data_IF_969442092947
#
_entry.id   IF_969442092947
#
_cell.length_a   1.000
_cell.length_b   1.000
_cell.length_c   1.000
_cell.angle_alpha   90.00
_cell.angle_beta   90.00
_cell.angle_gamma   90.00
#
_symmetry.space_group_name_H-M   'P 1'
#
loop_
_entity.id
_entity.type
_entity.pdbx_description
1 polymer ?
#
# COMPACT_ATOMS: atom_id res chain seq x y z
N UNK A 1 3.41 -31.83 47.96
CA UNK A 1 4.22 -31.27 49.04
C UNK A 1 4.83 -29.90 48.31
N UNK A 2 4.66 -29.13 48.67
CA UNK A 2 3.86 -28.16 49.75
C UNK A 2 4.15 -26.61 49.58
N UNK A 3 2.51 -26.57 49.79
CA UNK A 3 2.30 -24.94 49.81
C UNK A 3 2.83 -24.06 50.71
N UNK A 4 3.21 -22.52 50.31
CA UNK A 4 2.68 -21.27 51.07
C UNK A 4 2.52 -20.07 50.76
N UNK A 5 1.46 -19.84 51.08
CA UNK A 5 0.43 -18.77 50.99
C UNK A 5 1.46 -17.66 52.00
N UNK A 6 1.01 -16.35 51.33
CA UNK A 6 0.36 -14.82 52.42
C UNK A 6 0.67 -14.15 51.56
N UNK A 7 -0.86 -13.26 51.94
CA UNK A 7 -1.21 -12.41 52.46
C UNK A 7 -0.72 -11.46 52.70
N UNK A 8 -1.88 -10.29 51.89
CA UNK A 8 -1.80 -9.15 52.55
C UNK A 8 -1.62 -8.11 53.07
N UNK A 9 -1.04 -6.94 52.73
CA UNK A 9 -1.96 -5.59 53.42
C UNK A 9 -2.62 -4.64 52.69
N UNK A 10 -3.84 -3.81 53.45
CA UNK A 10 -4.83 -2.65 53.09
C UNK A 10 -3.86 -1.73 53.84
N UNK A 11 -3.97 -0.55 52.85
CA UNK A 11 -3.57 0.90 53.53
C UNK A 11 -4.56 2.07 53.00
N UNK A 12 -6.14 2.00 54.13
CA UNK A 12 -6.87 3.34 53.19
C UNK A 12 -6.10 4.48 54.25
N UNK A 13 -6.21 5.55 53.67
CA UNK A 13 -6.64 6.59 54.56
C UNK A 13 -7.34 7.75 53.47
N UNK A 14 -8.18 8.39 54.99
CA UNK A 14 -9.35 9.10 54.65
C UNK A 14 -9.15 10.65 54.67
N UNK A 15 -9.62 11.64 53.93
CA UNK A 15 -10.88 12.56 54.37
C UNK A 15 -9.74 14.24 54.85
N UNK A 16 -9.81 14.96 54.58
CA UNK A 16 -9.92 16.70 54.88
C UNK A 16 -10.07 17.79 53.88
N UNK A 17 -11.61 18.01 54.14
CA UNK A 17 -12.54 18.76 53.32
C UNK A 17 -12.21 20.43 54.50
N UNK A 18 -11.97 21.32 54.05
CA UNK A 18 -11.61 22.64 55.04
C UNK A 18 -12.69 23.60 53.72
N UNK A 19 -13.46 24.36 53.99
CA UNK A 19 -14.78 25.31 53.36
C UNK A 19 -13.55 26.18 54.57
N UNK A 20 -13.73 27.49 53.00
CA UNK A 20 -13.69 28.47 53.95
C UNK A 20 -14.13 29.92 53.23
N UNK A 21 -14.81 30.41 53.54
CA UNK A 21 -15.92 31.66 53.26
C UNK A 21 -15.54 32.68 54.04
N UNK A 22 -15.26 34.11 53.24
CA UNK A 22 -15.27 35.19 54.08
C UNK A 22 -15.70 36.50 52.86
N UNK A 23 -16.74 37.27 53.23
CA UNK A 23 -17.00 38.40 52.19
C UNK A 23 -15.85 39.57 52.78
N UNK A 24 -15.95 40.52 51.47
CA UNK A 24 -16.53 42.00 51.69
C UNK A 24 -15.00 42.78 51.61
N UNK A 25 -15.42 43.77 50.40
CA UNK A 25 -15.06 45.10 50.28
C UNK A 25 -14.55 45.53 48.84
N UNK A 26 -15.35 46.50 48.62
CA UNK A 26 -15.33 47.27 47.03
C UNK A 26 -13.75 47.61 47.02
N UNK A 27 -13.27 47.81 45.85
CA UNK A 27 -13.36 49.43 45.23
C UNK A 27 -12.32 49.78 43.92
N UNK A 28 -12.82 49.99 43.06
CA UNK A 28 -12.14 51.05 41.50
C UNK A 28 -11.32 49.84 40.77
N UNK A 29 -11.96 50.50 39.93
CA UNK A 29 -11.98 50.19 38.52
C UNK A 29 -10.19 50.15 37.71
N UNK A 30 -9.21 49.68 36.89
CA UNK A 30 -8.60 49.80 36.04
C UNK A 30 -8.88 48.72 34.64
N UNK A 31 -9.55 48.72 33.84
CA UNK A 31 -9.54 48.16 32.82
C UNK A 31 -8.12 48.05 32.42
N UNK A 32 -7.91 46.59 32.24
CA UNK A 32 -6.93 45.70 31.54
C UNK A 32 -7.27 45.05 30.65
N UNK A 33 -7.48 45.84 29.35
CA UNK A 33 -8.24 44.94 27.73
C UNK A 33 -7.08 43.55 27.47
N UNK A 34 -6.99 42.77 28.07
CA UNK A 34 -6.53 41.23 27.08
C UNK A 34 -7.39 40.59 26.29
N UNK A 35 -6.81 41.20 25.05
CA UNK A 35 -7.03 40.41 24.24
C UNK A 35 -7.06 39.21 24.18
N UNK A 36 -7.53 38.12 24.23
CA UNK A 36 -7.17 36.29 24.26
C UNK A 36 -7.60 36.38 23.14
N UNK A 37 -6.60 36.72 22.31
CA UNK A 37 -7.00 35.71 20.87
C UNK A 37 -7.17 34.65 21.11
N UNK A 38 -8.13 33.99 21.25
CA UNK A 38 -8.17 32.60 20.98
C UNK A 38 -8.50 31.97 19.81
N UNK A 39 -6.86 31.32 19.38
CA UNK A 39 -7.04 31.19 17.94
C UNK A 39 -8.13 29.84 17.68
N UNK A 40 -9.00 30.63 16.65
CA UNK A 40 -10.19 29.41 16.20
C UNK A 40 -9.50 28.17 15.95
N UNK A 41 -9.75 27.07 16.76
CA UNK A 41 -9.50 25.51 16.02
C UNK A 41 -10.21 25.66 15.30
N UNK A 42 -10.12 25.36 13.63
CA UNK A 42 -11.00 24.65 13.11
C UNK A 42 -11.39 23.38 13.56
N UNK A 43 -13.43 23.26 13.79
CA UNK A 43 -13.80 22.36 13.84
C UNK A 43 -13.49 21.56 12.64
N UNK A 44 -12.80 20.09 12.90
CA UNK A 44 -13.17 19.54 11.41
C UNK A 44 -14.45 19.29 10.93
N UNK A 45 -14.55 18.60 9.87
CA UNK A 45 -15.90 18.11 9.52
C UNK A 45 -16.81 17.37 10.46
N UNK A 46 -18.05 18.21 10.19
CA UNK A 46 -18.98 16.96 11.75
C UNK A 46 -18.55 15.84 11.07
N UNK A 47 -19.33 15.29 12.07
CA UNK A 47 -19.67 13.81 12.14
C UNK A 47 -20.70 13.43 11.64
N UNK A 48 -21.18 13.17 10.78
CA UNK A 48 -22.61 13.15 10.42
C UNK A 48 -23.05 11.98 8.74
N UNK A 49 -21.91 11.66 8.44
CA UNK A 49 -21.92 10.44 7.23
C UNK A 49 -22.64 9.76 7.95
N UNK A 50 -24.00 9.18 6.78
CA UNK A 50 -24.47 8.00 7.56
C UNK A 50 -24.57 6.79 6.38
N UNK A 51 -24.05 7.05 4.71
CA UNK A 51 -23.70 6.45 3.80
C UNK A 51 -22.61 5.13 4.00
N UNK A 52 -22.39 3.85 3.54
CA UNK A 52 -21.71 3.05 3.57
C UNK A 52 -20.82 3.20 2.38
N UNK A 53 -19.10 3.61 2.67
CA UNK A 53 -18.48 3.96 1.60
C UNK A 53 -17.34 2.51 1.19
N UNK A 54 -17.21 2.19 0.36
CA UNK A 54 -16.95 0.78 -0.47
C UNK A 54 -15.16 0.91 -1.01
N UNK A 55 -15.25 0.83 -0.17
CA UNK A 55 -13.06 0.90 -0.79
C UNK A 55 -12.57 -0.41 -1.29
N UNK A 56 -11.85 -0.61 -3.03
CA UNK A 56 -11.79 -1.49 -3.38
C UNK A 56 -10.17 -1.58 -2.52
N UNK A 57 -9.93 -2.95 -2.11
CA UNK A 57 -8.32 -3.52 -1.43
C UNK A 57 -8.11 -4.47 -2.30
N UNK A 58 -7.06 -4.16 -3.25
CA UNK A 58 -6.37 -5.11 -4.31
C UNK A 58 -5.14 -6.06 -3.04
N UNK A 59 -5.40 -7.43 -4.15
CA UNK A 59 -4.58 -8.51 -3.08
C UNK A 59 -2.91 -8.04 -3.06
N UNK A 60 -2.15 -6.95 -2.31
CA UNK A 60 -0.94 -6.94 -2.13
C UNK A 60 -0.91 -6.30 -0.61
N UNK A 61 0.04 -6.43 -0.10
CA UNK A 61 0.12 -5.50 1.44
C UNK A 61 -0.14 -4.29 1.77
N UNK A 62 0.91 -3.46 0.85
CA UNK A 62 0.05 -1.82 0.86
C UNK A 62 -1.08 -1.54 0.42
N UNK A 63 -1.70 -2.24 -0.56
CA UNK A 63 -3.26 -1.81 -0.63
C UNK A 63 -3.94 -2.36 0.88
N UNK A 64 -3.60 -3.47 1.53
CA UNK A 64 -4.37 -4.01 2.77
C UNK A 64 -4.02 -2.80 3.92
N UNK A 65 -2.75 -2.14 4.17
CA UNK A 65 -2.53 -1.22 4.80
C UNK A 65 -3.27 0.34 4.76
N UNK A 66 -2.69 0.30 3.35
CA UNK A 66 -3.59 1.85 3.04
C UNK A 66 -5.23 2.03 2.84
N UNK A 67 -5.96 0.86 3.05
CA UNK A 67 -7.21 0.83 2.82
C UNK A 67 -7.75 0.70 4.23
N UNK A 68 -7.43 0.58 5.22
CA UNK A 68 -6.76 0.21 6.87
C UNK A 68 -6.66 1.48 7.51
N UNK A 69 -5.92 2.51 7.06
CA UNK A 69 -6.24 3.72 7.10
C UNK A 69 -6.59 4.95 6.97
N UNK A 70 -7.32 4.19 5.80
CA UNK A 70 -8.41 5.17 5.13
C UNK A 70 -9.95 4.97 5.73
N UNK A 71 -9.58 3.62 6.11
CA UNK A 71 -10.78 2.99 6.38
C UNK A 71 -11.16 3.94 8.21
N UNK A 72 -10.12 3.45 8.88
CA UNK A 72 -10.37 4.34 10.57
C UNK A 72 -10.50 5.37 10.11
N UNK A 73 -9.56 6.51 9.58
CA UNK A 73 -9.87 7.37 9.14
C UNK A 73 -11.27 8.54 8.58
N UNK A 74 -11.78 7.80 7.98
CA UNK A 74 -13.19 8.05 7.20
C UNK A 74 -14.89 7.47 8.45
N UNK A 75 -14.08 6.53 9.18
CA UNK A 75 -14.92 6.32 10.43
C UNK A 75 -14.75 7.03 11.92
N UNK A 76 -13.96 7.23 12.05
CA UNK A 76 -13.51 8.25 13.14
C UNK A 76 -13.96 9.73 12.87
N UNK A 77 -13.78 9.99 11.63
CA UNK A 77 -13.93 11.48 11.50
C UNK A 77 -15.15 12.28 10.97
N UNK A 78 -15.33 11.16 9.92
CA UNK A 78 -16.61 11.34 8.43
C UNK A 78 -18.05 10.28 9.42
N UNK A 79 -17.47 9.43 10.57
CA UNK A 79 -18.81 9.15 10.84
C UNK A 79 -19.51 8.15 9.74
N UNK A 80 -19.01 7.98 8.74
CA UNK A 80 -19.19 6.65 7.46
C UNK A 80 -18.82 5.50 7.71
N UNK A 81 -19.81 4.77 7.88
CA UNK A 81 -19.12 2.97 7.77
C UNK A 81 -18.73 3.01 6.41
N UNK A 82 -17.21 1.91 6.69
CA UNK A 82 -16.17 1.59 5.66
C UNK A 82 -16.76 0.15 5.45
N UNK A 83 -17.21 -0.42 3.75
CA UNK A 83 -17.00 -1.78 3.50
C UNK A 83 -15.65 -1.59 2.99
N UNK A 84 -15.00 -2.80 2.84
CA UNK A 84 -13.28 -3.06 2.24
C UNK A 84 -14.00 -4.24 1.49
N UNK A 85 -13.62 -4.36 -0.30
CA UNK A 85 -14.69 -4.87 -0.56
C UNK A 85 -13.13 -5.41 -1.82
N UNK A 86 -12.67 -6.88 -1.41
CA UNK A 86 -11.18 -7.64 -2.10
C UNK A 86 -12.03 -8.04 -3.50
N UNK A 87 -10.60 -7.02 -4.16
CA UNK A 87 -11.05 -7.04 -5.93
C UNK A 87 -9.96 -7.26 -6.77
N UNK A 88 -9.70 -8.21 -7.73
CA UNK A 88 -8.93 -8.28 -8.96
C UNK A 88 -8.43 -6.61 -8.96
N UNK A 89 -7.31 -5.96 -9.56
CA UNK A 89 -7.33 -4.86 -10.23
C UNK A 89 -7.73 -4.67 -11.55
N UNK A 90 -8.10 -5.89 -12.32
CA UNK A 90 -9.04 -5.60 -13.75
C UNK A 90 -10.05 -5.50 -13.61
N UNK A 91 -10.13 -5.61 -12.62
CA UNK A 91 -12.32 -5.55 -12.19
C UNK A 91 -12.48 -4.04 -11.70
N UNK A 92 -11.53 -3.31 -10.89
CA UNK A 92 -12.14 -2.35 -9.97
C UNK A 92 -12.58 -1.36 -10.48
N UNK A 93 -11.71 -0.84 -11.52
CA UNK A 93 -12.29 0.40 -12.35
C UNK A 93 -13.72 -0.01 -12.75
N UNK A 94 -14.05 -0.84 -13.83
CA UNK A 94 -15.52 -1.33 -14.22
C UNK A 94 -16.83 -0.94 -12.90
N UNK A 95 -16.04 -2.02 -11.92
CA UNK A 95 -16.70 -1.80 -10.36
C UNK A 95 -16.98 -0.47 -10.05
N UNK A 96 -16.06 0.82 -10.19
CA UNK A 96 -16.28 2.17 -9.90
C UNK A 96 -17.26 2.79 -11.13
N UNK A 97 -17.34 2.56 -12.63
CA UNK A 97 -17.89 3.23 -13.10
C UNK A 97 -19.20 2.78 -12.86
N UNK A 98 -19.68 1.19 -12.29
CA UNK A 98 -21.36 0.68 -12.33
C UNK A 98 -21.28 1.61 -10.85
N UNK A 99 -21.09 2.16 -10.07
CA UNK A 99 -20.83 3.02 -8.60
C UNK A 99 -20.96 1.54 -7.75
N UNK A 100 -20.72 0.13 -8.06
CA UNK A 100 -20.69 -1.38 -7.00
C UNK A 100 -19.62 -0.09 -6.01
N UNK A 101 -18.44 0.00 -6.23
CA UNK A 101 -17.16 0.85 -5.71
C UNK A 101 -16.90 2.03 -5.79
N UNK A 102 -16.41 2.53 -4.47
CA UNK A 102 -16.59 4.39 -4.49
C UNK A 102 -15.36 4.70 -4.71
N UNK A 103 -14.18 3.82 -4.34
CA UNK A 103 -12.84 4.51 -4.38
C UNK A 103 -11.60 3.45 -4.38
N UNK A 104 -10.73 3.70 -5.02
CA UNK A 104 -9.72 3.00 -4.43
C UNK A 104 -8.47 3.85 -4.38
N UNK A 105 -7.29 3.87 -3.57
CA UNK A 105 -5.94 4.52 -3.19
C UNK A 105 -5.02 4.63 -3.73
N UNK A 106 -4.87 3.03 -4.38
CA UNK A 106 -3.16 2.54 -4.64
C UNK A 106 -3.39 2.01 -6.40
N UNK A 107 -3.22 3.05 -7.49
CA UNK A 107 -3.59 2.44 -8.96
C UNK A 107 -2.10 2.64 -9.26
N UNK A 108 -1.72 1.44 -10.41
CA UNK A 108 -0.19 1.48 -10.87
C UNK A 108 -0.34 1.64 -12.36
N UNK A 109 -0.06 3.24 -12.90
CA UNK A 109 -0.07 3.27 -14.51
C UNK A 109 0.78 2.46 -15.07
N UNK A 110 1.56 1.64 -14.81
CA UNK A 110 2.21 0.50 -16.10
C UNK A 110 1.25 -0.79 -16.09
N UNK A 111 -0.31 -1.05 -15.28
CA UNK A 111 -1.06 -1.90 -15.48
C UNK A 111 -1.76 -1.18 -16.16
N UNK A 112 -2.53 -0.11 -15.87
CA UNK A 112 -3.82 0.79 -16.60
C UNK A 112 -4.06 0.86 -17.90
N UNK A 113 -4.97 -0.23 -18.31
CA UNK A 113 -4.86 -0.24 -19.82
C UNK A 113 -6.06 0.91 -20.19
N UNK A 114 -6.04 0.88 -21.55
CA UNK A 114 -6.64 1.72 -22.34
C UNK A 114 -8.04 1.80 -22.27
N UNK A 115 -8.53 0.74 -22.01
CA UNK A 115 -10.38 0.22 -21.85
C UNK A 115 -10.01 0.73 -20.40
N UNK A 116 -9.52 0.49 -19.25
CA UNK A 116 -9.62 1.47 -17.95
C UNK A 116 -9.55 3.06 -17.85
N UNK A 117 -8.39 3.74 -18.45
CA UNK A 117 -8.35 5.15 -18.70
C UNK A 117 -9.55 5.78 -19.65
N UNK A 118 -10.60 4.77 -20.69
CA UNK A 118 -12.21 5.02 -21.36
C UNK A 118 -12.53 5.61 -19.91
N UNK A 119 -12.69 5.01 -18.61
CA UNK A 119 -14.14 5.21 -17.91
C UNK A 119 -13.29 6.68 -16.81
N UNK A 120 -11.71 6.84 -16.77
CA UNK A 120 -11.46 8.14 -16.66
C UNK A 120 -12.01 9.55 -17.73
N UNK A 121 -12.45 9.06 -18.65
CA UNK A 121 -12.13 9.92 -20.15
C UNK A 121 -13.72 10.38 -20.48
N UNK A 122 -14.47 9.19 -20.00
CA UNK A 122 -16.10 9.60 -20.27
C UNK A 122 -16.72 9.94 -19.25
N UNK A 123 -15.96 10.23 -17.66
CA UNK A 123 -16.17 11.01 -16.61
C UNK A 123 -16.45 10.30 -15.77
N UNK A 124 -17.20 8.71 -15.69
CA UNK A 124 -17.76 7.65 -15.25
C UNK A 124 -16.76 7.04 -13.55
N UNK A 125 -15.07 7.14 -13.81
CA UNK A 125 -14.47 7.00 -12.86
C UNK A 125 -13.37 9.04 -12.54
N UNK A 126 -13.27 9.28 -11.77
CA UNK A 126 -12.85 10.19 -11.32
C UNK A 126 -11.15 9.92 -11.28
N UNK A 127 -10.26 10.58 -11.65
CA UNK A 127 -8.46 10.65 -10.93
C UNK A 127 -8.43 11.66 -9.39
N UNK A 128 -8.33 11.45 -8.50
CA UNK A 128 -8.47 11.75 -7.50
C UNK A 128 -6.92 12.34 -7.35
N UNK A 129 -6.29 12.52 -8.18
CA UNK A 129 -4.87 13.01 -8.17
C UNK A 129 -3.97 11.28 -7.34
N UNK A 130 -2.70 12.23 -7.32
CA UNK A 130 -1.11 11.25 -7.25
C UNK A 130 -1.68 10.67 -5.46
N UNK A 131 -1.50 9.73 -5.09
CA UNK A 131 -1.19 9.14 -3.71
C UNK A 131 -0.09 9.51 -3.35
N UNK A 132 1.43 9.78 -3.75
CA UNK A 132 2.39 10.27 -3.21
C UNK A 132 3.67 9.11 -3.26
N UNK A 133 3.53 8.21 -3.75
CA UNK A 133 4.24 6.78 -3.64
C UNK A 133 4.41 6.95 -5.22
N UNK A 134 6.07 6.45 -4.95
CA UNK A 134 6.58 6.64 -6.70
C UNK A 134 6.63 4.65 -6.59
N UNK A 135 6.37 4.27 -7.20
CA UNK A 135 6.77 2.49 -7.76
C UNK A 135 7.56 2.41 -8.62
N UNK A 136 8.37 0.84 -8.99
CA UNK A 136 8.78 0.55 -10.29
C UNK A 136 8.66 -1.18 -10.13
N UNK A 137 8.11 -1.60 -11.29
CA UNK A 137 8.01 -3.18 -11.56
C UNK A 137 9.20 -3.46 -11.77
N UNK A 138 9.39 -4.36 -11.69
CA UNK A 138 10.70 -5.26 -12.65
C UNK A 138 11.09 -6.75 -12.44
N UNK A 139 11.87 -7.11 -13.17
CA UNK A 139 12.64 -8.55 -12.88
C UNK A 139 13.73 -8.30 -11.88
N UNK A 140 13.72 -8.89 -10.61
CA UNK A 140 14.67 -8.85 -9.56
C UNK A 140 15.17 -10.47 -9.41
N UNK A 141 16.43 -10.49 -8.92
CA UNK A 141 17.29 -11.12 -8.48
C UNK A 141 17.95 -11.40 -6.80
N UNK A 142 17.77 -12.86 -6.12
CA UNK A 142 18.59 -12.59 -5.52
C UNK A 142 20.31 -11.72 -5.58
N UNK A 143 20.56 -11.52 -4.26
CA UNK A 143 21.93 -11.34 -4.37
C UNK A 143 23.11 -12.66 -4.36
N UNK A 144 22.97 -13.49 -4.25
CA UNK A 144 23.60 -14.95 -4.40
C UNK A 144 23.52 -15.19 -5.95
N UNK A 145 22.13 -14.80 -6.36
CA UNK A 145 22.04 -15.10 -8.30
C UNK A 145 23.26 -14.58 -9.18
N UNK A 146 22.86 -13.10 -8.49
CA UNK A 146 24.39 -11.76 -9.59
C UNK A 146 25.25 -12.39 -8.67
N UNK A 147 25.88 -12.82 -7.72
CA UNK A 147 27.00 -13.29 -7.23
C UNK A 147 27.88 -14.71 -8.12
N UNK A 148 26.82 -15.37 -8.48
CA UNK A 148 27.14 -16.77 -8.66
C UNK A 148 27.45 -16.41 -10.45
N UNK A 149 26.19 -15.44 -11.22
CA UNK A 149 26.14 -15.06 -12.62
C UNK A 149 26.33 -13.49 -13.18
N UNK A 150 27.22 -13.00 -12.06
CA UNK A 150 27.42 -11.68 -13.07
C UNK A 150 26.95 -10.98 -13.88
N UNK A 151 26.41 -11.42 -15.01
CA UNK A 151 25.99 -11.03 -16.33
C UNK A 151 24.93 -11.14 -16.29
N UNK A 152 23.83 -11.25 -15.21
CA UNK A 152 22.62 -10.91 -14.54
C UNK A 152 22.37 -9.57 -14.16
N UNK A 153 23.50 -8.61 -14.50
CA UNK A 153 23.03 -7.45 -14.20
C UNK A 153 22.33 -6.89 -15.51
N UNK A 154 22.30 -7.46 -16.24
CA UNK A 154 21.69 -7.26 -17.63
C UNK A 154 21.04 -8.25 -18.29
N UNK A 155 19.63 -8.03 -19.03
CA UNK A 155 18.53 -9.13 -19.43
C UNK A 155 19.64 -9.82 -20.62
N UNK A 156 20.79 -9.49 -21.34
CA UNK A 156 21.57 -10.25 -22.41
C UNK A 156 22.06 -11.85 -21.07
N UNK A 157 22.27 -11.76 -19.93
CA UNK A 157 22.85 -12.94 -19.21
C UNK A 157 22.10 -13.84 -18.95
N UNK A 158 20.20 -13.47 -19.25
CA UNK A 158 19.44 -14.23 -19.51
C UNK A 158 19.45 -15.64 -19.98
N UNK A 159 20.15 -15.01 -21.50
CA UNK A 159 20.67 -15.82 -22.90
C UNK A 159 21.67 -16.63 -22.57
N UNK A 160 22.09 -16.91 -21.28
CA UNK A 160 24.06 -17.93 -21.03
C UNK A 160 22.91 -18.73 -20.76
N UNK A 161 23.44 -20.04 -21.61
CA UNK A 161 22.75 -21.44 -20.89
C UNK A 161 23.14 -22.34 -19.88
N UNK A 162 24.15 -21.68 -19.11
CA UNK A 162 24.68 -21.80 -17.76
C UNK A 162 23.23 -21.29 -16.55
N UNK A 163 22.87 -19.74 -17.18
CA UNK A 163 22.24 -19.24 -16.34
C UNK A 163 20.42 -20.31 -16.59
N UNK A 164 20.67 -19.93 -17.90
CA UNK A 164 19.03 -20.64 -17.97
C UNK A 164 19.06 -22.32 -17.01
N UNK A 165 20.38 -23.03 -17.18
CA UNK A 165 20.12 -24.42 -16.55
C UNK A 165 20.04 -23.77 -14.80
N UNK A 166 21.07 -23.15 -14.89
CA UNK A 166 20.55 -22.89 -12.90
C UNK A 166 19.31 -22.55 -12.34
N UNK A 167 18.38 -21.86 -12.92
CA UNK A 167 17.23 -21.00 -12.99
C UNK A 167 16.11 -22.48 -13.17
N UNK A 168 16.37 -23.04 -14.11
CA UNK A 168 15.79 -24.83 -14.04
C UNK A 168 15.50 -25.17 -13.14
N UNK A 169 13.87 -25.92 -13.12
CA UNK A 169 13.58 -26.74 -12.24
C UNK A 169 12.63 -27.68 -12.60
N UNK A 170 12.08 -29.10 -11.91
CA UNK A 170 11.90 -29.99 -12.24
C UNK A 170 10.24 -29.63 -13.42
N UNK A 171 9.64 -28.93 -12.77
CA UNK A 171 8.28 -28.02 -13.88
C UNK A 171 8.76 -27.27 -14.86
N UNK A 172 9.35 -27.12 -14.81
CA UNK A 172 10.35 -26.00 -16.09
C UNK A 172 10.86 -26.94 -17.00
N UNK A 173 11.45 -28.03 -17.00
CA UNK A 173 12.77 -28.90 -17.48
C UNK A 173 13.82 -28.14 -18.17
N UNK A 174 14.36 -28.24 -19.33
CA UNK A 174 15.38 -27.42 -19.72
C UNK A 174 15.22 -25.87 -19.67
N UNK A 175 13.62 -25.16 -19.32
CA UNK A 175 13.56 -23.65 -19.13
C UNK A 175 13.95 -23.08 -18.20
N UNK A 176 15.01 -22.08 -17.65
CA UNK A 176 14.66 -20.94 -17.04
C UNK A 176 13.29 -20.90 -16.37
N UNK A 177 13.33 -20.90 -15.16
CA UNK A 177 12.32 -20.78 -14.36
C UNK A 177 12.03 -18.52 -14.03
N UNK A 178 11.01 -18.11 -14.46
CA UNK A 178 10.91 -17.22 -13.75
C UNK A 178 9.33 -17.20 -13.13
N UNK A 179 9.79 -16.62 -12.09
CA UNK A 179 8.46 -16.42 -10.73
C UNK A 179 7.87 -15.36 -10.84
N UNK A 180 6.68 -15.75 -11.34
CA UNK A 180 5.49 -14.06 -11.23
C UNK A 180 4.92 -14.31 -10.16
N UNK A 181 3.93 -13.60 -9.49
CA UNK A 181 2.83 -13.69 -8.43
C UNK A 181 1.58 -14.37 -8.68
N UNK A 182 0.66 -13.47 -8.77
CA UNK A 182 -0.33 -13.35 -9.31
C UNK A 182 -1.04 -13.45 -10.23
N UNK A 183 -1.63 -14.36 -11.11
CA UNK A 183 -1.97 -14.11 -12.40
C UNK A 183 -3.15 -12.90 -12.35
N UNK A 184 -3.58 -12.05 -11.52
CA UNK A 184 -4.42 -11.25 -12.23
C UNK A 184 -3.76 -9.75 -12.04
N UNK A 185 -2.37 -10.17 -11.47
CA UNK A 185 -2.11 -8.61 -11.72
C UNK A 185 -1.19 -8.25 -13.04
N UNK A 186 -0.95 -7.14 -13.29
CA UNK A 186 -0.73 -6.75 -14.90
C UNK A 186 0.62 -6.72 -15.31
N UNK A 187 1.13 -8.33 -15.41
CA UNK A 187 2.12 -8.28 -15.43
C UNK A 187 2.38 -8.68 -17.13
N UNK A 188 4.00 -8.94 -17.75
CA UNK A 188 3.93 -9.14 -19.29
C UNK A 188 5.30 -10.00 -19.45
N UNK A 189 5.58 -10.61 -18.08
CA UNK A 189 6.41 -11.63 -18.30
C UNK A 189 6.33 -12.58 -19.08
N UNK A 190 5.41 -13.41 -19.72
CA UNK A 190 5.56 -14.46 -20.54
C UNK A 190 5.67 -13.91 -21.79
N UNK A 191 5.15 -12.38 -22.22
CA UNK A 191 5.21 -11.94 -23.49
C UNK A 191 6.44 -11.21 -23.57
N UNK A 192 7.71 -10.36 -22.65
CA UNK A 192 8.43 -9.85 -22.32
C UNK A 192 9.53 -11.40 -22.76
N UNK A 193 9.46 -12.40 -21.70
CA UNK A 193 10.08 -13.48 -22.26
C UNK A 193 10.38 -14.01 -24.18
N UNK A 194 9.03 -14.38 -24.50
CA UNK A 194 8.91 -14.30 -25.77
C UNK A 194 9.55 -13.67 -27.04
N UNK A 195 8.99 -12.51 -26.18
CA UNK A 195 9.67 -11.21 -27.50
C UNK A 195 11.27 -10.83 -27.81
N UNK A 196 12.13 -11.17 -26.44
CA UNK A 196 13.34 -11.08 -26.27
C UNK A 196 13.49 -12.30 -26.26
N UNK A 197 13.19 -13.40 -26.75
CA UNK A 197 14.00 -14.56 -26.89
C UNK A 197 14.31 -15.58 -26.27
N UNK A 198 14.05 -15.72 -25.15
CA UNK A 198 14.39 -15.82 -23.81
C UNK A 198 14.13 -17.23 -23.24
N UNK A 199 14.92 -18.33 -22.69
CA UNK A 199 14.90 -19.87 -22.93
C UNK A 199 14.30 -19.61 -21.24
N UNK A 200 13.12 -19.06 -20.81
CA UNK A 200 12.36 -19.06 -19.66
C UNK A 200 11.27 -19.57 -19.56
N UNK A 201 10.03 -20.16 -18.88
CA UNK A 201 8.98 -20.50 -18.30
C UNK A 201 8.55 -19.85 -16.71
N UNK A 202 7.33 -18.49 -17.37
CA UNK A 202 6.77 -17.74 -16.16
C UNK A 202 6.28 -19.25 -15.18
N UNK A 203 6.13 -19.10 -13.95
CA UNK A 203 5.21 -20.14 -12.84
C UNK A 203 4.94 -18.62 -11.99
N UNK A 204 3.73 -18.97 -11.83
CA UNK A 204 2.66 -18.66 -11.28
C UNK A 204 2.95 -18.96 -9.16
N UNK A 205 3.39 -18.59 -8.69
CA UNK A 205 3.34 -18.59 -6.87
C UNK A 205 2.03 -18.25 -6.15
N UNK A 206 0.78 -17.82 -6.76
CA UNK A 206 -0.27 -17.42 -6.48
C UNK A 206 -0.85 -16.62 -5.77
N UNK A 207 0.07 -15.57 -5.28
CA UNK A 207 0.07 -14.52 -4.56
C UNK A 207 1.08 -13.88 -3.83
N UNK A 208 1.33 -12.79 -3.15
CA UNK A 208 2.55 -11.80 -2.89
C UNK A 208 3.07 -13.05 -1.47
N UNK A 209 2.18 -12.83 -0.76
CA UNK A 209 3.49 -14.08 0.05
C UNK A 209 3.84 -15.49 -0.19
N UNK A 210 3.10 -16.44 -0.71
CA UNK A 210 3.77 -17.03 -1.36
C UNK A 210 5.26 -16.96 -2.27
N UNK A 211 5.36 -15.38 -2.89
CA UNK A 211 6.26 -15.22 -3.50
C UNK A 211 7.46 -15.09 -2.68
N UNK A 212 7.17 -13.67 -1.61
CA UNK A 212 7.90 -14.58 0.13
C UNK A 212 8.60 -15.31 0.45
N UNK A 213 7.73 -16.26 0.65
CA UNK A 213 8.16 -17.41 1.46
C UNK A 213 8.99 -18.39 0.50
N UNK A 214 9.14 -17.97 -0.92
CA UNK A 214 9.60 -18.67 -2.23
C UNK A 214 11.12 -17.61 -1.87
N UNK A 215 11.04 -16.68 -1.88
CA UNK A 215 12.45 -15.99 -1.89
C UNK A 215 13.13 -16.08 -0.79
N UNK A 216 12.75 -16.20 0.80
CA UNK A 216 13.22 -16.85 1.72
C UNK A 216 13.58 -18.40 1.27
N UNK A 217 13.21 -19.15 1.28
CA UNK A 217 13.29 -20.38 1.05
C UNK A 217 14.42 -20.81 -0.08
N UNK A 218 14.64 -20.10 -1.13
CA UNK A 218 15.77 -19.71 -1.76
C UNK A 218 17.20 -18.79 -1.50
N UNK A 219 16.93 -18.45 -0.83
CA UNK A 219 17.63 -17.09 -0.01
C UNK A 219 18.46 -17.77 0.54
N UNK A 220 17.95 -18.72 1.55
CA UNK A 220 18.44 -19.54 2.74
C UNK A 220 19.05 -21.09 2.10
N UNK A 221 18.36 -21.20 1.22
CA UNK A 221 19.05 -21.95 0.44
C UNK A 221 20.20 -22.42 -0.42
N UNK A 222 20.40 -20.83 -0.88
CA UNK A 222 21.80 -19.91 -1.04
C UNK A 222 21.72 -20.87 -3.23
N UNK A 223 20.17 -20.72 -3.57
CA UNK A 223 19.74 -21.07 -5.21
C UNK A 223 19.32 -19.67 -5.13
N UNK A 224 19.55 -19.90 -6.80
CA UNK A 224 19.32 -18.34 -7.72
C UNK A 224 17.34 -18.42 -7.89
N UNK A 225 16.97 -17.28 -7.79
CA UNK A 225 15.75 -17.05 -8.25
C UNK A 225 15.77 -15.93 -8.95
N UNK A 226 14.58 -15.63 -10.12
CA UNK A 226 14.33 -14.57 -10.79
C UNK A 226 12.89 -13.89 -10.46
N UNK A 227 12.13 -13.24 -10.54
CA UNK A 227 10.97 -13.03 -9.83
C UNK A 227 10.63 -11.58 -10.44
N UNK A 228 9.34 -11.62 -10.72
CA UNK A 228 8.38 -10.16 -10.94
C UNK A 228 8.22 -9.90 -9.34
N UNK A 229 9.07 -8.70 -9.04
CA UNK A 229 8.10 -7.75 -8.00
C UNK A 229 8.51 -6.76 -8.24
N UNK A 230 7.92 -5.42 -7.76
CA UNK A 230 8.01 -3.75 -7.24
C UNK A 230 8.87 -3.53 -5.90
N UNK A 231 9.12 -2.37 -6.02
CA UNK A 231 9.50 -1.24 -4.89
C UNK A 231 8.05 -0.40 -4.98
N UNK A 232 7.98 0.19 -3.47
CA UNK A 232 8.63 0.16 -2.69
C UNK A 232 8.32 -1.15 -2.34
N UNK A 233 8.86 -2.27 -1.35
CA UNK A 233 8.07 -3.58 -0.48
C UNK A 233 9.44 -3.31 -0.05
N UNK A 234 9.11 -4.24 1.29
CA UNK A 234 9.81 -4.61 2.55
C UNK A 234 11.14 -5.53 2.20
N UNK A 235 10.48 -6.52 1.25
CA UNK A 235 10.92 -7.74 1.35
C UNK A 235 12.21 -7.33 0.31
N UNK A 236 12.04 -6.19 -0.91
CA UNK A 236 13.55 -6.00 -1.51
C UNK A 236 14.63 -5.32 -0.56
N UNK A 237 14.40 -4.44 0.36
CA UNK A 237 15.25 -4.16 1.18
C UNK A 237 15.86 -5.56 2.29
N UNK A 238 14.90 -5.88 2.79
CA UNK A 238 15.28 -7.18 3.70
C UNK A 238 16.17 -7.99 3.10
N UNK A 239 15.67 -8.57 1.63
CA UNK A 239 16.59 -9.49 0.73
C UNK A 239 17.35 -9.20 -0.10
N UNK A 240 17.80 -7.81 -0.54
CA UNK A 240 18.35 -6.94 -0.79
C UNK A 240 18.45 -8.01 -2.52
N UNK A 241 17.02 -7.76 -2.88
CA UNK A 241 17.00 -8.05 -4.00
C UNK A 241 17.56 -6.71 -5.05
N UNK A 242 17.85 -7.47 -6.15
CA UNK A 242 18.23 -6.75 -7.19
C UNK A 242 17.57 -6.32 -8.21
N UNK A 243 17.15 -5.80 -9.01
CA UNK A 243 16.43 -5.38 -10.17
C UNK A 243 17.19 -5.43 -11.89
N UNK A 244 17.18 -6.63 -12.41
CA UNK A 244 17.59 -6.58 -13.63
C UNK A 244 17.47 -5.68 -14.70
N UNK A 245 18.29 -5.14 -15.19
CA UNK A 245 18.16 -4.14 -16.48
C UNK A 245 17.95 -4.85 -17.64
N UNK A 246 16.46 -4.71 -17.84
CA UNK A 246 15.37 -5.34 -18.65
C UNK A 246 15.68 -3.44 -20.27
N UNK A 247 15.63 -4.29 -21.29
CA UNK A 247 16.00 -2.81 -22.54
C UNK A 247 14.44 -2.24 -22.07
N UNK A 248 14.71 -1.23 -22.24
CA UNK A 248 13.27 0.11 -22.77
C UNK A 248 12.28 -0.59 -23.91
N UNK A 249 11.24 -0.72 -23.30
CA UNK A 249 10.19 -1.22 -24.18
C UNK A 249 9.87 -0.41 -25.30
N UNK A 250 9.98 -0.91 -26.33
CA UNK A 250 9.29 -0.11 -27.65
C UNK A 250 7.89 -0.05 -27.99
N UNK A 251 7.43 -0.54 -27.20
CA UNK A 251 5.55 -0.44 -27.16
C UNK A 251 5.25 0.30 -25.64
N UNK A 252 4.37 0.75 -25.45
CA UNK A 252 3.35 1.06 -24.47
C UNK A 252 2.60 -0.65 -23.84
N UNK A 253 3.67 -1.24 -23.33
CA UNK A 253 3.14 -2.84 -22.75
C UNK A 253 1.57 -3.13 -22.36
N UNK A 254 0.83 -1.48 -21.71
CA UNK A 254 -0.59 -1.60 -21.32
C UNK A 254 -1.45 -1.71 -21.86
N UNK A 255 -1.29 -0.80 -23.60
CA UNK A 255 -1.99 -0.84 -24.42
C UNK A 255 -1.85 -1.80 -25.44
N UNK A 256 -0.38 -2.72 -25.78
CA UNK A 256 -0.18 -3.69 -26.68
C UNK A 256 0.98 -4.86 -25.90
N UNK A 257 0.11 -5.34 -25.21
CA UNK A 257 0.62 -6.59 -23.89
C UNK A 257 1.58 -7.87 -25.30
N UNK A 258 0.63 -8.08 -25.99
CA UNK A 258 1.06 -9.23 -26.95
C UNK A 258 2.79 -8.75 -27.56
N UNK A 259 3.03 -7.21 -27.41
CA UNK A 259 4.15 -6.48 -28.31
C UNK A 259 4.85 -6.56 -26.76
N UNK A 260 5.06 -6.87 -25.47
CA UNK A 260 5.28 -5.89 -24.62
C UNK A 260 7.01 -6.73 -24.83
N UNK A 261 8.46 -5.80 -24.82
CA UNK A 261 9.29 -6.26 -25.01
C UNK A 261 10.44 -5.84 -24.45
N UNK A 262 9.87 -5.29 -23.14
CA UNK A 262 10.63 -4.23 -22.35
C UNK A 262 10.81 -4.17 -21.04
N UNK A 263 11.35 -3.62 -20.33
CA UNK A 263 11.20 -2.80 -18.91
C UNK A 263 9.78 -2.68 -18.82
N UNK A 264 9.51 -2.15 -17.58
CA UNK A 264 8.09 -1.36 -16.67
C UNK A 264 8.50 -0.05 -16.36
N UNK A 265 7.58 1.01 -17.02
CA UNK A 265 7.87 2.62 -16.93
C UNK A 265 7.90 2.70 -15.14
N UNK A 266 8.53 3.70 -15.03
CA UNK A 266 8.07 4.21 -13.44
C UNK A 266 6.66 4.72 -13.09
N UNK A 267 6.25 3.81 -12.11
CA UNK A 267 4.89 3.80 -11.09
C UNK A 267 4.67 5.50 -10.51
N UNK A 268 4.14 6.29 -11.31
CA UNK A 268 3.79 7.56 -10.22
C UNK A 268 1.96 6.99 -9.76
N UNK A 269 2.12 6.61 -8.53
CA UNK A 269 1.19 6.23 -8.07
C UNK A 269 -0.55 6.90 -8.06
N UNK A 270 -1.30 6.67 -8.23
CA UNK A 270 -2.50 7.82 -8.72
C UNK A 270 -3.79 7.19 -7.75
N UNK A 271 -5.05 7.65 -7.46
CA UNK A 271 -6.10 7.63 -6.65
C UNK A 271 -6.93 7.76 -7.61
N UNK A 272 -8.38 6.87 -7.51
CA UNK A 272 -9.74 7.03 -8.35
C UNK A 272 -10.25 6.90 -7.70
N UNK A 273 -11.95 7.29 -7.97
CA UNK A 273 -13.04 6.94 -7.43
C UNK A 273 -14.35 7.30 -7.95
N UNK A 274 -15.19 6.66 -7.82
CA UNK A 274 -16.78 6.57 -8.63
C UNK A 274 -16.93 8.16 -8.72
N UNK A 275 -17.56 8.67 -9.90
CA UNK A 275 -18.15 9.99 -9.99
C UNK A 275 -19.13 10.15 -9.27
N UNK A 276 -19.87 9.09 -8.50
CA UNK A 276 -21.33 8.73 -8.00
C UNK A 276 -20.55 9.22 -6.55
N UNK A 277 -19.57 9.30 -6.32
CA UNK A 277 -18.70 9.82 -4.78
C UNK A 277 -18.95 11.08 -4.00
N UNK A 278 -18.87 11.95 -5.24
CA UNK A 278 -19.31 13.12 -4.39
C UNK A 278 -20.29 13.43 -3.94
N UNK A 279 -21.48 12.97 -5.03
CA UNK A 279 -22.79 13.51 -4.49
C UNK A 279 -23.46 12.16 -3.40
N UNK A 280 -22.90 11.32 -3.00
CA UNK A 280 -23.08 10.52 -1.95
C UNK A 280 -22.79 11.00 -1.00
N UNK A 281 -21.42 11.20 -0.60
CA UNK A 281 -20.48 12.30 0.32
C UNK A 281 -19.21 13.01 0.05
N UNK A 282 -19.65 14.48 -0.48
CA UNK A 282 -18.38 15.50 -1.19
C UNK A 282 -17.54 15.51 0.21
N UNK A 283 -17.94 15.30 1.85
CA UNK A 283 -16.91 14.94 2.29
C UNK A 283 -15.22 13.97 2.51
N UNK A 284 -16.22 12.61 2.14
CA UNK A 284 -15.23 11.19 1.44
C UNK A 284 -14.70 11.86 0.18
N UNK A 285 -15.37 12.27 -0.83
CA UNK A 285 -15.07 12.28 -2.00
C UNK A 285 -13.51 13.75 -1.41
N UNK A 286 -13.88 14.59 -0.80
CA UNK A 286 -12.73 15.70 -0.35
C UNK A 286 -11.82 14.61 0.39
N UNK A 287 -12.08 13.87 1.21
CA UNK A 287 -10.66 13.46 1.92
C UNK A 287 -9.94 12.73 0.96
N UNK A 288 -10.55 11.82 -0.18
CA UNK A 288 -9.67 10.97 -0.94
C UNK A 288 -9.25 12.06 -1.61
N UNK A 289 -9.60 13.13 -2.86
CA UNK A 289 -8.41 14.02 -3.12
C UNK A 289 -7.56 14.32 -2.26
N UNK A 290 -7.42 14.44 -1.15
CA UNK A 290 -6.39 15.16 0.02
C UNK A 290 -5.47 14.12 0.35
N UNK A 291 -5.61 12.70 0.40
CA UNK A 291 -4.96 11.61 0.90
C UNK A 291 -3.68 11.69 0.19
N UNK A 292 -2.96 11.10 0.61
CA UNK A 292 -1.15 11.02 0.19
C UNK A 292 -0.96 10.14 1.23
N UNK A 293 0.16 9.00 0.65
CA UNK A 293 1.02 8.42 1.19
C UNK A 293 2.17 8.01 0.65
N UNK A 294 3.67 9.05 1.70
CA UNK A 294 4.67 8.99 0.64
C UNK A 294 5.51 7.55 0.64
N UNK A 295 6.47 7.55 -0.33
CA UNK A 295 7.08 6.17 0.10
C UNK A 295 7.90 5.42 0.97
N UNK A 296 8.64 6.37 1.63
CA UNK A 296 8.62 6.27 3.26
C UNK A 296 8.25 6.28 4.22
N UNK A 297 6.82 6.64 3.78
CA UNK A 297 5.44 6.09 5.38
C UNK A 297 5.19 4.67 4.70
N UNK A 298 4.99 4.28 3.55
CA UNK A 298 4.61 3.23 3.49
C UNK A 298 5.60 2.00 3.57
N UNK A 299 7.11 2.05 2.95
CA UNK A 299 7.76 1.77 3.79
C UNK A 299 8.08 1.15 5.12
N UNK A 300 7.58 1.92 6.14
CA UNK A 300 7.89 2.00 7.66
C UNK A 300 6.48 1.39 7.83
N UNK A 301 5.09 1.37 7.45
CA UNK A 301 4.03 0.26 7.52
C UNK A 301 4.27 -1.16 7.04
N UNK A 302 4.70 -1.26 5.54
CA UNK A 302 5.17 -2.81 4.77
C UNK A 302 6.12 -3.58 5.36
N UNK A 303 7.35 -2.35 6.32
CA UNK A 303 7.88 -3.04 7.25
C UNK A 303 7.54 -4.42 8.06
N UNK A 304 6.23 -3.07 8.52
CA UNK A 304 5.80 -4.18 9.93
C UNK A 304 4.87 -4.95 9.43
N UNK A 305 4.21 -5.25 8.33
CA UNK A 305 3.47 -6.17 8.32
C UNK A 305 3.71 -7.42 7.52
N UNK A 306 5.00 -7.04 5.96
CA UNK A 306 5.39 -8.02 5.39
C UNK A 306 6.47 -8.67 6.17
N UNK A 307 7.13 -8.18 7.01
CA UNK A 307 8.64 -8.98 7.85
C UNK A 307 8.54 -9.30 9.08
N UNK A 308 7.75 -8.25 10.08
CA UNK A 308 7.42 -8.77 11.24
C UNK A 308 6.20 -9.46 11.41
N UNK A 309 5.38 -9.34 10.20
CA UNK A 309 4.47 -10.43 10.46
C UNK A 309 3.04 -10.26 11.19
N UNK A 310 2.83 -8.54 11.26
CA UNK A 310 1.59 -7.63 12.08
C UNK A 310 0.32 -7.58 11.21
N UNK A 311 -0.78 -7.66 11.65
CA UNK A 311 -1.74 -7.20 11.36
C UNK A 311 -2.26 -5.89 10.98
N UNK A 312 -2.39 -5.78 9.64
CA UNK A 312 -2.63 -4.31 8.42
C UNK A 312 -3.26 -3.06 9.41
N UNK A 313 -4.57 -3.36 9.92
CA UNK A 313 -5.30 -2.67 11.24
C UNK A 313 -4.68 -2.41 12.20
N UNK A 314 -3.90 -3.12 12.58
CA UNK A 314 -3.14 -2.59 14.12
C UNK A 314 -2.07 -1.85 13.53
N UNK A 315 -0.97 -2.00 12.48
CA UNK A 315 -0.25 -1.05 12.13
C UNK A 315 -0.71 -0.04 11.67
N UNK A 316 -1.63 0.51 10.95
CA UNK A 316 -2.83 1.28 10.34
C UNK A 316 -3.10 1.75 11.81
N UNK A 317 -3.81 1.05 12.65
CA UNK A 317 -4.00 2.24 13.71
C UNK A 317 -3.07 3.16 14.64
N UNK A 318 -1.39 2.08 14.77
CA UNK A 318 -0.23 2.93 15.13
C UNK A 318 0.25 4.30 14.06
N UNK A 319 0.11 4.00 12.83
CA UNK A 319 0.44 5.39 11.80
C UNK A 319 -0.62 6.53 12.24
N UNK A 320 -1.78 5.48 12.58
CA UNK A 320 -2.61 6.86 12.55
C UNK A 320 -2.16 7.80 13.98
N UNK A 321 -1.97 7.23 14.86
CA UNK A 321 -1.91 7.74 16.18
C UNK A 321 -0.61 8.86 16.58
N UNK A 322 0.40 8.07 15.31
CA UNK A 322 1.62 8.66 15.29
C UNK A 322 1.92 10.01 14.31
N UNK A 323 1.01 9.99 13.34
CA UNK A 323 1.14 10.87 12.24
C UNK A 323 0.09 11.73 12.04
N UNK A 324 -0.62 12.09 13.22
CA UNK A 324 -2.18 13.35 13.58
C UNK A 324 -1.41 14.37 12.44
N UNK A 325 -0.85 15.15 12.61
CA UNK A 325 -0.09 16.25 12.00
C UNK A 325 -0.03 16.01 9.91
N UNK A 326 -0.02 15.00 10.02
CA UNK A 326 -0.17 14.52 8.04
C UNK A 326 -1.29 14.34 7.56
N UNK A 327 -2.02 13.54 8.72
CA UNK A 327 -3.45 13.44 8.47
C UNK A 327 -4.50 14.11 8.27
N UNK A 328 -4.47 15.01 9.48
CA UNK A 328 -5.59 15.87 9.61
C UNK A 328 -6.24 17.18 8.71
N UNK A 329 -4.99 17.17 7.95
CA UNK A 329 -5.02 18.01 7.33
C UNK A 329 -6.09 17.46 5.51
N UNK A 330 -6.44 16.66 5.79
CA UNK A 330 -6.80 15.82 4.53
C UNK A 330 -8.18 15.90 4.60
N UNK A 331 -9.02 16.02 5.73
CA UNK A 331 -10.14 16.40 6.12
C UNK A 331 -10.59 18.02 5.63
N UNK A 332 -9.61 19.05 5.49
CA UNK A 332 -9.87 20.51 4.96
C UNK A 332 -10.31 20.71 3.85
#
# INVERSE_FOLDING_TARGET
MGSRKKLLAIGLFAVGSLLFAACGGSDTATESVSEDTAAAVAEGPACTGTEAIKIARNNWTASAIEVEIVKQLIEKNLCNPVEIVDIDENAMIAGMSSGDIDANVEVWPSGFTPEEQAFIDDGSVVNMGLLGTVGGIGWFVTPDALTSFPQLATWEGLKDPAVVKAFSTAATGSQGRMLAMDPSFSGYEEQIIKNLGLNFKTQYSGSEAATQAEIIAMTEAKKPVIMYYWAPAAAVGKYGLIKIDLPKATVDCAAEADKCDGDYPADVLFKVASAKLEAKDANVFKFFKNYQMTTDDQLVTLQAVEIDGRDAAEVAAEWIAANEAVWSVWFN
#
